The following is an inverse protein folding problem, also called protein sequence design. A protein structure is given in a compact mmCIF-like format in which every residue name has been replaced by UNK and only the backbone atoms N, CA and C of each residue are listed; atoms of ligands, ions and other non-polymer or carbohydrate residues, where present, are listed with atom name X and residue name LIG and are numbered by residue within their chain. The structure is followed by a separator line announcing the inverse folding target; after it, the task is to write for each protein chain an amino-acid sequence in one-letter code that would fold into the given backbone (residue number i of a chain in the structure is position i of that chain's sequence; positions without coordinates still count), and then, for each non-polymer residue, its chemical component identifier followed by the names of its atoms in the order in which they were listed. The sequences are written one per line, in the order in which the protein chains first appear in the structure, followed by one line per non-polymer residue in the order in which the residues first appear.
data_IF_173302151443
#
_entry.id   IF_173302151443
#
_cell.length_a   1.000
_cell.length_b   1.000
_cell.length_c   1.000
_cell.angle_alpha   90.00
_cell.angle_beta   90.00
_cell.angle_gamma   90.00
#
_symmetry.space_group_name_H-M   'P 1'
#
loop_
_entity.id
_entity.type
_entity.pdbx_description
1 polymer ?
#
# COMPACT_ATOMS: atom_id res chain seq x y z
N UNK A 1 -1.28 42.79 -30.63
CA UNK A 1 -0.75 42.82 -29.28
C UNK A 1 -1.29 42.26 -28.22
N UNK A 2 -2.16 43.35 -27.97
CA UNK A 2 -3.74 42.97 -27.29
C UNK A 2 -4.25 41.16 -27.00
N UNK A 3 -4.14 40.94 -27.84
CA UNK A 3 -4.70 39.33 -28.45
C UNK A 3 -3.47 38.10 -28.30
N UNK A 4 -2.59 37.98 -27.43
CA UNK A 4 -1.82 37.14 -26.74
C UNK A 4 -2.17 37.10 -25.12
N UNK A 5 -2.14 37.87 -24.98
CA UNK A 5 -2.26 37.83 -23.10
C UNK A 5 -3.43 36.69 -22.11
N UNK A 6 -4.53 36.85 -23.71
CA UNK A 6 -5.41 35.38 -22.63
C UNK A 6 -5.19 34.63 -22.88
N UNK A 7 -4.34 33.89 -24.59
CA UNK A 7 -3.94 32.16 -25.15
C UNK A 7 -3.00 32.25 -23.92
N UNK A 8 -2.05 32.79 -23.31
CA UNK A 8 -0.89 32.82 -22.59
C UNK A 8 -1.38 31.90 -21.14
N UNK A 9 -2.20 32.86 -20.64
CA UNK A 9 -3.32 32.52 -19.67
C UNK A 9 -3.68 30.63 -19.60
N UNK A 10 -4.44 30.63 -20.19
CA UNK A 10 -4.86 29.24 -20.86
C UNK A 10 -4.11 28.41 -20.96
N UNK A 11 -3.07 28.50 -21.69
CA UNK A 11 -2.28 27.33 -21.51
C UNK A 11 -1.43 27.25 -20.33
N UNK A 12 -1.35 27.85 -19.49
CA UNK A 12 -0.99 27.95 -17.57
C UNK A 12 -1.96 27.11 -16.88
N UNK A 13 -2.82 27.20 -17.45
CA UNK A 13 -4.15 26.52 -16.68
C UNK A 13 -4.10 25.02 -17.59
N UNK A 14 -4.01 24.50 -18.70
CA UNK A 14 -3.70 23.26 -19.03
C UNK A 14 -2.75 22.63 -18.16
N UNK A 15 -1.57 23.11 -17.87
CA UNK A 15 -0.09 22.34 -17.85
C UNK A 15 -0.41 21.89 -16.40
N UNK A 16 -1.31 22.58 -15.13
CA UNK A 16 -1.99 22.17 -14.07
C UNK A 16 -2.71 21.28 -14.09
N UNK A 17 -4.07 21.17 -15.08
CA UNK A 17 -4.99 20.16 -15.06
C UNK A 17 -4.29 18.65 -15.49
N UNK A 18 -3.05 19.27 -16.33
CA UNK A 18 -2.97 17.63 -16.70
C UNK A 18 -1.90 17.00 -15.95
N UNK A 19 -1.11 17.80 -14.82
CA UNK A 19 -0.11 17.29 -13.88
C UNK A 19 -1.30 16.81 -12.60
N UNK A 20 -2.63 16.97 -12.57
CA UNK A 20 -3.53 16.66 -11.98
C UNK A 20 -4.12 15.34 -12.29
N UNK A 21 -3.97 14.88 -13.82
CA UNK A 21 -4.65 14.14 -14.51
C UNK A 21 -4.14 12.91 -14.29
N UNK A 22 -2.61 12.83 -14.18
CA UNK A 22 -1.33 12.15 -14.47
C UNK A 22 -1.24 11.36 -13.23
N UNK A 23 -1.63 11.89 -11.76
CA UNK A 23 -1.45 11.82 -10.77
C UNK A 23 -2.92 11.20 -9.95
N UNK A 24 -3.86 11.62 -10.85
CA UNK A 24 -5.37 10.80 -10.09
C UNK A 24 -5.03 8.97 -11.08
N UNK A 25 -4.67 9.45 -12.24
CA UNK A 25 -4.51 7.45 -12.76
C UNK A 25 -3.01 6.93 -12.36
N UNK A 26 -2.51 7.56 -11.36
CA UNK A 26 -1.65 7.28 -10.82
C UNK A 26 -2.31 6.19 -9.65
N UNK A 27 -2.61 6.81 -8.90
CA UNK A 27 -3.54 6.21 -7.99
C UNK A 27 -4.45 5.40 -8.19
N UNK A 28 -5.13 5.41 -9.41
CA UNK A 28 -5.99 4.46 -9.87
C UNK A 28 -5.58 3.17 -10.09
N UNK A 29 -4.39 3.26 -10.59
CA UNK A 29 -3.74 2.04 -11.18
C UNK A 29 -3.01 1.05 -9.93
N UNK A 30 -2.41 2.15 -8.81
CA UNK A 30 -2.01 1.42 -7.63
C UNK A 30 -2.66 0.66 -6.91
N UNK A 31 -4.33 1.37 -7.00
CA UNK A 31 -5.29 0.90 -6.58
C UNK A 31 -6.19 -0.47 -6.79
N UNK A 32 -5.76 -0.49 -8.28
CA UNK A 32 -6.68 -1.66 -8.74
C UNK A 32 -5.75 -3.30 -8.45
N UNK A 33 -4.42 -2.69 -8.67
CA UNK A 33 -3.44 -3.41 -8.57
C UNK A 33 -3.63 -3.81 -7.16
N UNK A 34 -3.53 -3.26 -6.05
CA UNK A 34 -3.68 -3.47 -4.55
C UNK A 34 -4.60 -4.33 -4.22
N UNK A 35 -6.14 -3.94 -4.86
CA UNK A 35 -7.27 -4.47 -4.47
C UNK A 35 -7.65 -5.79 -4.93
N UNK A 36 -6.77 -5.82 -6.38
CA UNK A 36 -6.78 -7.35 -7.32
C UNK A 36 -6.69 -8.78 -6.04
N UNK A 37 -7.37 -9.62 -6.97
CA UNK A 37 -7.03 -10.47 -5.80
C UNK A 37 -6.40 -10.89 -4.43
N UNK A 38 -5.29 -11.62 -4.04
CA UNK A 38 -5.48 -12.01 -2.81
C UNK A 38 -3.76 -11.75 -2.56
N UNK A 39 -3.17 -11.65 -1.59
CA UNK A 39 -1.64 -11.45 -1.23
C UNK A 39 -1.22 -12.39 -0.33
N UNK A 40 0.00 -13.02 -0.46
CA UNK A 40 0.71 -13.52 0.66
C UNK A 40 1.49 -13.15 1.35
N UNK A 41 2.44 -13.26 2.32
CA UNK A 41 3.64 -12.99 2.80
C UNK A 41 4.97 -13.31 2.38
N UNK A 42 5.67 -13.13 1.44
CA UNK A 42 7.22 -13.69 0.55
C UNK A 42 8.33 -13.65 1.55
N UNK A 43 7.73 -12.91 2.77
CA UNK A 43 9.10 -12.17 4.11
C UNK A 43 8.87 -11.73 4.82
N UNK A 44 9.07 -11.79 5.57
CA UNK A 44 8.84 -10.64 6.96
C UNK A 44 10.42 -11.35 8.28
N UNK A 45 10.11 -9.70 8.26
CA UNK A 45 11.65 -9.53 9.11
C UNK A 45 11.58 -8.41 10.04
N UNK A 46 12.33 -8.93 11.68
CA UNK A 46 12.31 -7.73 12.55
C UNK A 46 13.41 -8.15 13.15
N UNK A 47 14.03 -6.25 13.22
CA UNK A 47 15.62 -6.54 13.46
C UNK A 47 16.40 -7.31 12.83
N UNK A 48 16.30 -7.71 11.95
CA UNK A 48 17.29 -8.87 10.89
C UNK A 48 16.73 -9.99 10.80
N UNK A 49 15.69 -10.44 11.90
CA UNK A 49 15.60 -11.69 12.32
C UNK A 49 14.25 -12.17 11.36
N UNK A 50 14.27 -13.36 10.34
CA UNK A 50 13.33 -13.84 9.77
C UNK A 50 12.10 -14.64 10.61
N UNK A 51 10.61 -13.60 10.49
CA UNK A 51 9.77 -14.32 10.92
C UNK A 51 8.84 -15.22 9.88
N UNK A 52 8.90 -15.34 8.60
CA UNK A 52 7.85 -15.63 7.59
C UNK A 52 7.04 -16.90 7.96
N UNK A 53 7.28 -17.51 8.13
CA UNK A 53 7.18 -19.01 8.88
C UNK A 53 6.19 -18.72 10.02
N UNK A 54 5.65 -17.41 10.61
CA UNK A 54 4.38 -17.33 11.43
C UNK A 54 3.36 -16.89 10.66
N UNK A 55 3.69 -16.04 9.28
CA UNK A 55 2.42 -16.05 8.02
C UNK A 55 2.13 -17.00 7.67
N UNK A 56 2.33 -18.19 7.61
CA UNK A 56 2.17 -19.42 6.71
C UNK A 56 0.71 -19.91 6.82
N UNK A 57 0.26 -19.83 5.64
CA UNK A 57 -1.65 -19.87 5.63
C UNK A 57 -2.33 -18.58 5.54
N UNK A 58 -1.54 -17.54 6.14
CA UNK A 58 -2.43 -16.73 5.92
C UNK A 58 -2.54 -15.90 4.83
N UNK A 59 -3.89 -15.63 3.98
CA UNK A 59 -3.97 -14.50 2.96
C UNK A 59 -4.20 -12.96 3.04
N UNK A 60 -3.86 -12.10 2.61
CA UNK A 60 -4.04 -10.68 3.15
C UNK A 60 -5.13 -10.13 1.96
N UNK A 61 -6.67 -9.73 1.81
CA UNK A 61 -7.65 -9.08 0.92
C UNK A 61 -7.59 -7.42 1.16
N UNK A 62 -7.13 -6.94 0.63
CA UNK A 62 -6.99 -5.26 0.55
C UNK A 62 -8.14 -4.85 -0.19
N UNK A 63 -9.45 -4.05 0.36
CA UNK A 63 -10.80 -3.77 -0.34
C UNK A 63 -10.53 -2.39 -0.98
N UNK A 64 -11.22 -1.78 -1.50
CA UNK A 64 -11.40 -0.67 -1.91
C UNK A 64 -12.33 0.45 -0.99
N UNK A 65 -12.58 0.12 -0.17
CA UNK A 65 -13.23 0.80 1.04
C UNK A 65 -12.21 1.38 2.59
N UNK A 66 -11.01 0.47 1.60
CA UNK A 66 -9.78 0.63 3.31
C UNK A 66 -10.21 -0.42 3.83
N UNK A 67 -11.35 -1.38 4.18
CA UNK A 67 -11.26 -2.48 4.84
C UNK A 67 -9.89 -3.68 4.37
N UNK A 68 -9.37 -4.19 5.05
CA UNK A 68 -8.43 -5.48 4.77
C UNK A 68 -8.68 -6.61 5.53
N UNK A 69 -8.67 -7.69 5.03
CA UNK A 69 -8.40 -9.23 6.17
C UNK A 69 -7.29 -10.09 5.80
N UNK A 70 -7.00 -10.37 7.07
CA UNK A 70 -6.00 -11.63 7.38
C UNK A 70 -7.19 -12.84 7.41
N UNK A 71 -6.81 -13.62 6.73
CA UNK A 71 -7.43 -14.80 6.68
C UNK A 71 -6.31 -16.03 6.67
N UNK A 72 -6.34 -17.10 7.38
CA UNK A 72 -5.71 -18.48 7.61
C UNK A 72 -7.12 -19.50 7.86
N UNK A 73 -6.50 -21.10 7.59
CA UNK A 73 -7.77 -22.06 7.63
C UNK A 73 -8.68 -21.69 9.33
N UNK A 74 -7.78 -20.74 10.82
CA UNK A 74 -8.93 -21.07 11.60
C UNK A 74 -9.72 -19.44 11.51
N UNK A 75 -9.93 -18.93 10.77
CA UNK A 75 -10.65 -17.84 10.37
C UNK A 75 -10.24 -16.29 9.75
N UNK A 76 -11.15 -15.19 10.19
CA UNK A 76 -10.52 -13.82 9.74
C UNK A 76 -10.29 -13.06 10.30
N UNK A 77 -9.28 -11.99 10.00
CA UNK A 77 -8.96 -10.84 11.37
C UNK A 77 -9.09 -9.65 10.58
N UNK A 78 -9.74 -8.85 11.15
CA UNK A 78 -10.70 -8.18 9.72
C UNK A 78 -8.84 -6.58 10.32
N UNK A 79 -9.39 -5.53 9.56
CA UNK A 79 -8.80 -4.61 9.66
C UNK A 79 -8.48 -3.16 8.76
N UNK A 80 -8.03 -2.61 8.88
CA UNK A 80 -8.10 -1.45 7.99
C UNK A 80 -6.67 -0.98 7.29
N UNK A 81 -6.69 -0.43 5.74
CA UNK A 81 -5.60 -0.07 5.75
C UNK A 81 -6.05 1.43 5.07
N UNK A 82 -4.54 2.53 5.06
CA UNK A 82 -4.81 3.43 4.23
C UNK A 82 -3.68 3.71 3.32
N UNK A 83 -3.95 4.20 1.91
CA UNK A 83 -2.74 4.43 1.27
C UNK A 83 -2.47 5.84 1.06
N UNK A 84 -1.58 6.12 1.09
CA UNK A 84 -0.81 7.26 0.53
C UNK A 84 0.36 7.33 -0.59
N UNK A 85 -0.17 7.66 -1.94
CA UNK A 85 0.12 7.50 -3.19
C UNK A 85 1.60 8.37 -2.82
N UNK A 86 1.44 9.87 -2.66
CA UNK A 86 2.27 10.88 -2.91
C UNK A 86 3.21 10.34 -1.74
N UNK A 87 3.26 9.74 -0.61
CA UNK A 87 4.60 9.36 -0.07
C UNK A 87 5.02 7.65 0.03
N UNK A 88 4.00 7.34 -0.97
CA UNK A 88 4.79 5.91 -0.90
C UNK A 88 4.50 4.88 -0.14
N UNK A 89 3.50 5.34 1.03
CA UNK A 89 3.41 3.97 2.12
C UNK A 89 1.56 3.93 1.85
N UNK A 90 1.60 2.62 2.70
CA UNK A 90 0.32 2.15 3.14
C UNK A 90 0.35 2.06 4.63
N UNK A 91 -0.86 2.60 5.42
CA UNK A 91 -0.95 2.37 6.68
C UNK A 91 -1.60 1.07 7.02
N UNK A 92 -1.64 -0.07 7.70
CA UNK A 92 -2.16 -1.45 8.30
C UNK A 92 -2.75 -1.38 9.43
N UNK A 93 -4.02 -1.80 9.96
CA UNK A 93 -4.32 -1.64 11.24
C UNK A 93 -5.47 -3.00 11.59
N UNK A 94 -5.07 -3.46 11.97
CA UNK A 94 -5.71 -4.85 13.07
C UNK A 94 -5.89 -4.73 14.65
N UNK A 95 -6.92 -4.08 14.67
CA UNK A 95 -7.05 -3.64 16.16
C UNK A 95 -7.57 -4.52 17.33
N UNK A 96 -7.86 -5.47 17.04
CA UNK A 96 -8.39 -6.57 17.39
C UNK A 96 -7.45 -8.14 17.53
N UNK A 97 -6.59 -7.91 16.77
CA UNK A 97 -5.13 -9.33 16.45
C UNK A 97 -4.32 -9.15 17.46
N UNK A 98 -4.19 -10.46 17.72
CA UNK A 98 -3.02 -11.07 18.56
C UNK A 98 -1.83 -11.13 17.48
N UNK A 99 -0.61 -11.60 18.00
CA UNK A 99 0.03 -11.91 16.92
C UNK A 99 0.11 -13.37 16.30
N UNK A 100 0.59 -13.56 15.34
CA UNK A 100 1.88 -12.73 14.45
C UNK A 100 0.96 -11.27 13.87
N UNK A 101 -0.85 -11.48 13.85
CA UNK A 101 -0.94 -10.41 12.36
C UNK A 101 -0.43 -8.99 13.41
N UNK A 102 -0.66 -8.48 14.65
CA UNK A 102 -0.59 -7.75 15.58
C UNK A 102 0.66 -7.14 14.64
N UNK A 103 1.71 -7.58 14.76
CA UNK A 103 3.37 -7.44 14.04
C UNK A 103 3.02 -6.48 13.07
N UNK A 104 1.66 -6.74 12.38
CA UNK A 104 1.79 -6.08 11.14
C UNK A 104 0.98 -4.38 11.09
N UNK A 105 0.96 -4.00 11.66
CA UNK A 105 0.44 -2.57 12.74
C UNK A 105 1.58 -1.58 12.60
N UNK A 106 1.72 -0.86 11.42
CA UNK A 106 2.88 -0.42 10.81
C UNK A 106 1.94 0.66 10.00
N UNK A 107 2.82 1.82 9.77
CA UNK A 107 3.19 2.14 8.01
C UNK A 107 4.26 1.84 7.53
N UNK A 108 3.71 1.19 5.86
CA UNK A 108 4.57 0.80 5.30
C UNK A 108 5.37 1.43 4.15
N UNK A 109 6.27 1.98 4.18
CA UNK A 109 7.17 2.85 2.82
C UNK A 109 7.40 1.69 1.76
N UNK A 110 6.86 1.40 0.65
CA UNK A 110 7.18 0.93 -0.02
C UNK A 110 8.70 1.43 -1.04
N UNK A 111 9.45 0.44 -1.68
CA UNK A 111 10.65 0.75 -1.90
C UNK A 111 11.20 0.22 -3.06
N UNK A 112 10.18 -1.19 -3.49
CA UNK A 112 10.14 -2.05 -4.98
C UNK A 112 8.36 -2.78 -4.99
N UNK A 113 7.71 -2.19 -5.77
CA UNK A 113 6.59 -2.71 -6.20
C UNK A 113 6.45 -3.28 -7.94
N UNK A 114 5.69 -4.24 -7.93
CA UNK A 114 5.05 -4.58 -9.39
C UNK A 114 4.05 -5.21 -9.23
N UNK A 115 3.52 -5.33 -10.28
CA UNK A 115 2.11 -5.64 -10.21
C UNK A 115 1.53 -7.30 -9.52
N UNK A 116 2.55 -7.74 -9.43
CA UNK A 116 2.56 -9.01 -8.53
C UNK A 116 3.27 -9.35 -7.18
N UNK A 117 4.16 -8.09 -7.32
CA UNK A 117 4.48 -7.90 -5.54
C UNK A 117 4.60 -6.60 -5.08
N UNK A 118 4.90 -6.57 -3.93
CA UNK A 118 5.47 -5.27 -3.01
C UNK A 118 6.12 -5.95 -1.90
N UNK A 119 7.67 -4.54 -1.99
CA UNK A 119 8.76 -4.84 -1.06
C UNK A 119 8.36 -3.58 0.04
N UNK A 120 8.18 -3.72 1.53
CA UNK A 120 8.27 -2.55 1.67
C UNK A 120 8.62 -2.43 3.42
N UNK A 121 9.10 -1.58 4.39
CA UNK A 121 10.13 -0.90 5.38
C UNK A 121 8.88 -0.06 6.26
N UNK A 122 8.70 -0.85 7.73
CA UNK A 122 8.44 0.10 8.49
C UNK A 122 8.77 1.45 8.57
N UNK A 123 7.55 2.69 8.38
CA UNK A 123 8.27 3.40 8.53
C UNK A 123 8.46 4.60 9.91
N UNK A 124 8.79 4.67 10.38
CA UNK A 124 8.92 5.31 12.25
C UNK A 124 8.53 4.59 13.18
N UNK A 125 8.67 3.54 12.99
CA UNK A 125 8.63 2.41 14.27
C UNK A 125 10.47 2.21 14.57
N UNK A 126 10.28 2.19 16.03
CA UNK A 126 11.45 1.75 16.98
C UNK A 126 12.06 0.56 16.50
N UNK A 127 11.01 -0.24 15.60
CA UNK A 127 12.42 -2.06 15.49
C UNK A 127 11.62 -2.15 13.82
N UNK A 128 12.89 -2.14 12.94
CA UNK A 128 13.20 -1.75 12.37
C UNK A 128 12.74 -3.47 11.49
N UNK A 129 11.36 -3.20 10.81
CA UNK A 129 10.72 -4.38 10.30
C UNK A 129 11.06 -4.18 8.29
N UNK A 130 11.11 -5.50 7.75
CA UNK A 130 11.18 -5.70 6.03
C UNK A 130 9.63 -6.64 6.42
N UNK A 131 8.78 -6.10 4.88
CA UNK A 131 7.70 -6.82 4.39
C UNK A 131 7.33 -6.86 2.72
N UNK A 132 7.72 -8.27 2.53
CA UNK A 132 7.57 -8.49 1.35
C UNK A 132 5.92 -9.42 0.98
N UNK A 133 5.32 -8.90 0.03
CA UNK A 133 4.04 -9.23 -0.34
C UNK A 133 4.06 -10.01 -1.70
N UNK A 134 3.66 -11.19 -1.48
CA UNK A 134 3.25 -11.44 -3.28
C UNK A 134 2.13 -11.78 -3.61
N UNK A 135 1.69 -11.82 -5.08
CA UNK A 135 0.24 -12.61 -4.98
C UNK A 135 0.08 -13.69 -5.00
N UNK A 136 -1.52 -14.03 -4.62
CA UNK A 136 -1.46 -16.10 -4.92
C UNK A 136 -1.53 -16.16 -6.15
#
# INVERSE_FOLDING_TARGET
MRKFLPLLLLFTLSLGSCKKFIQDQKEKIAMDIITSGSWIIDKYEESSVDMTMSYTGYEFKFNDDETLRATNPSGTVPGTWKPNILAYTIATDFPTASEPIQRLNETWELFDSETDYVKARSKGSSVPKLLYLKKK
#
